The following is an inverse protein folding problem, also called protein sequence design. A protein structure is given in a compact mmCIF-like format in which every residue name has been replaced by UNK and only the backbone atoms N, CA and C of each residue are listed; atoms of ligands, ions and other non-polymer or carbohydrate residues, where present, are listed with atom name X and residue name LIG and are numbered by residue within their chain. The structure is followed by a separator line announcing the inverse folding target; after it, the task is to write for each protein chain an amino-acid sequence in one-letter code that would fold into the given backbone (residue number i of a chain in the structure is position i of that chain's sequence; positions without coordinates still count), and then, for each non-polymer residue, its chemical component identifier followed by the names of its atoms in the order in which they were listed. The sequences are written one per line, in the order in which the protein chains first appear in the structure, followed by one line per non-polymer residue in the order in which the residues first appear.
data_IF_768451246682
#
_entry.id   IF_768451246682
#
_cell.length_a   1.000
_cell.length_b   1.000
_cell.length_c   1.000
_cell.angle_alpha   90.00
_cell.angle_beta   90.00
_cell.angle_gamma   90.00
#
_symmetry.space_group_name_H-M   'P 1'
#
loop_
_entity.id
_entity.type
_entity.pdbx_description
1 polymer ?
#
# COMPACT_ATOMS: atom_id res chain seq x y z
N UNK A 1 -1.04 16.89 27.71
CA UNK A 1 -0.66 18.25 27.14
C UNK A 1 -0.65 18.66 25.86
N UNK A 2 -1.20 19.92 26.13
CA UNK A 2 -2.04 20.86 25.11
C UNK A 2 -0.69 20.87 24.04
N UNK A 3 -1.00 20.50 22.77
CA UNK A 3 -0.16 21.19 21.37
C UNK A 3 -0.02 22.48 21.43
N UNK A 4 1.03 22.89 21.72
CA UNK A 4 0.83 24.20 21.47
C UNK A 4 0.91 25.10 20.21
N UNK A 5 1.72 24.11 19.05
CA UNK A 5 1.98 24.99 17.78
C UNK A 5 2.08 24.07 16.72
N UNK A 6 1.00 23.42 15.84
CA UNK A 6 1.63 22.99 14.52
C UNK A 6 1.51 24.21 13.06
N UNK A 7 2.55 23.78 12.63
CA UNK A 7 3.38 24.45 11.43
C UNK A 7 2.77 23.37 10.31
N UNK A 8 2.70 24.00 9.27
CA UNK A 8 2.51 23.47 8.14
C UNK A 8 3.83 24.12 7.04
N UNK A 9 4.57 23.06 6.72
CA UNK A 9 5.17 24.13 5.70
C UNK A 9 5.42 23.18 4.38
N UNK A 10 4.66 24.32 3.83
CA UNK A 10 4.04 23.64 1.81
C UNK A 10 5.25 23.97 1.16
N UNK A 11 5.83 23.04 -0.04
CA UNK A 11 6.72 23.45 -1.13
C UNK A 11 8.09 23.29 -0.40
N UNK A 12 8.17 22.68 0.84
CA UNK A 12 9.58 22.30 1.35
C UNK A 12 10.07 20.52 1.06
N UNK A 13 10.42 20.60 -0.36
CA UNK A 13 10.98 19.16 -0.61
C UNK A 13 12.49 18.85 0.58
N UNK A 14 12.13 17.80 1.46
CA UNK A 14 13.03 17.16 2.33
C UNK A 14 14.01 16.33 1.02
N UNK A 15 15.42 16.99 1.45
CA UNK A 15 16.45 16.70 0.32
C UNK A 15 18.13 15.75 0.87
N UNK A 16 17.81 15.93 2.40
CA UNK A 16 18.41 15.38 3.38
C UNK A 16 18.08 14.91 4.55
N UNK A 17 18.80 14.10 5.75
CA UNK A 17 18.99 14.33 6.96
C UNK A 17 20.32 14.30 7.60
N UNK A 18 20.61 15.12 8.55
CA UNK A 18 21.96 14.16 9.57
C UNK A 18 21.26 14.39 10.75
N UNK A 19 22.39 13.46 11.56
CA UNK A 19 21.46 12.99 13.34
C UNK A 19 23.00 13.62 13.96
N UNK A 20 22.92 14.33 15.22
CA UNK A 20 23.57 14.41 16.01
C UNK A 20 23.87 13.76 16.85
N UNK A 21 25.06 14.03 17.81
CA UNK A 21 25.58 12.82 18.95
C UNK A 21 24.64 12.75 19.94
N UNK A 22 23.26 13.38 20.30
CA UNK A 22 22.58 13.54 21.02
C UNK A 22 21.28 12.75 20.24
N UNK A 23 21.51 12.35 19.19
CA UNK A 23 20.26 11.74 18.36
C UNK A 23 19.28 12.29 17.40
N UNK A 24 19.47 13.77 17.64
CA UNK A 24 18.44 14.28 17.20
C UNK A 24 18.86 14.55 15.85
N UNK A 25 17.51 14.81 15.08
CA UNK A 25 17.86 14.98 13.29
C UNK A 25 17.51 16.56 13.23
N UNK A 26 18.45 17.01 11.87
CA UNK A 26 18.71 17.74 11.26
C UNK A 26 18.17 17.73 9.90
N UNK A 27 16.82 18.14 9.67
CA UNK A 27 16.54 17.59 8.07
C UNK A 27 16.96 18.96 7.00
N UNK A 28 16.98 18.72 6.02
CA UNK A 28 17.39 19.46 5.22
C UNK A 28 16.55 19.69 4.22
N UNK A 29 15.57 21.02 3.94
CA UNK A 29 14.67 21.42 2.63
C UNK A 29 15.27 22.36 2.13
N UNK A 30 16.59 22.16 1.09
CA UNK A 30 17.08 22.87 0.21
C UNK A 30 18.08 24.27 0.74
N UNK A 31 17.85 24.66 1.16
CA UNK A 31 18.46 26.21 1.73
C UNK A 31 18.64 26.53 3.38
N UNK A 32 17.24 25.77 3.84
CA UNK A 32 16.82 25.68 5.13
C UNK A 32 17.18 24.40 5.26
N UNK A 33 17.33 24.62 7.37
CA UNK A 33 17.31 23.64 7.62
C UNK A 33 16.30 23.39 9.22
N UNK A 34 15.84 22.24 9.60
CA UNK A 34 14.94 22.17 10.80
C UNK A 34 15.87 21.11 11.72
N UNK A 35 15.93 21.35 13.22
CA UNK A 35 16.60 20.37 13.85
C UNK A 35 15.57 19.97 14.65
N UNK A 36 15.10 18.74 14.96
CA UNK A 36 13.85 18.60 15.74
C UNK A 36 14.34 17.25 16.78
N UNK A 37 14.03 17.10 17.98
CA UNK A 37 14.75 16.13 18.88
C UNK A 37 13.63 14.65 18.43
N UNK A 38 13.15 14.66 17.53
CA UNK A 38 12.15 13.46 17.06
C UNK A 38 11.86 13.94 15.35
N UNK A 39 11.98 13.13 14.47
CA UNK A 39 11.76 12.91 13.37
C UNK A 39 10.73 11.93 12.90
N UNK A 40 9.88 11.56 12.16
CA UNK A 40 9.01 10.56 11.43
C UNK A 40 9.08 10.95 10.13
N UNK A 41 9.58 10.21 9.65
CA UNK A 41 9.79 10.29 8.27
C UNK A 41 8.80 9.26 7.35
N UNK A 42 7.77 10.01 6.59
CA UNK A 42 6.74 9.50 6.01
C UNK A 42 7.28 9.92 4.44
N UNK A 43 7.90 9.95 4.21
CA UNK A 43 8.28 10.73 2.96
C UNK A 43 8.13 9.85 1.86
N UNK A 44 7.44 9.08 1.51
CA UNK A 44 7.09 7.83 0.49
C UNK A 44 8.67 6.66 0.20
N UNK A 45 8.18 6.23 -1.11
CA UNK A 45 8.80 5.00 -1.69
C UNK A 45 10.29 5.39 -1.81
N UNK A 46 10.98 6.53 -1.94
CA UNK A 46 11.99 7.23 -2.57
C UNK A 46 12.47 7.95 -1.50
N UNK A 47 12.03 7.48 -0.21
CA UNK A 47 12.47 8.39 1.15
C UNK A 47 13.78 9.11 1.06
N UNK A 48 14.13 10.38 0.90
CA UNK A 48 15.04 11.14 1.26
C UNK A 48 15.80 10.68 2.45
N UNK A 49 15.02 10.83 3.85
CA UNK A 49 15.58 10.60 4.88
C UNK A 49 15.99 8.76 5.27
N UNK A 50 15.81 7.92 4.32
CA UNK A 50 16.04 6.31 4.84
C UNK A 50 17.16 6.26 4.07
N UNK A 51 17.11 7.04 2.29
CA UNK A 51 18.53 6.90 2.24
C UNK A 51 19.73 7.96 2.72
N UNK A 52 19.38 8.91 3.08
CA UNK A 52 20.37 9.83 3.98
C UNK A 52 21.31 9.31 4.88
N UNK A 53 20.36 8.14 5.95
CA UNK A 53 20.41 7.20 6.82
C UNK A 53 21.54 6.26 6.65
N UNK A 54 21.66 6.01 5.14
CA UNK A 54 21.66 4.59 4.37
C UNK A 54 20.91 3.07 5.11
N UNK A 55 19.60 3.52 5.16
CA UNK A 55 18.99 2.14 5.62
C UNK A 55 18.54 1.73 4.43
N UNK A 56 19.22 0.28 4.07
CA UNK A 56 18.36 -0.53 3.14
C UNK A 56 17.40 -0.63 3.12
N UNK A 57 16.14 -0.92 1.90
CA UNK A 57 15.41 -1.26 1.18
C UNK A 57 14.89 -2.52 0.43
N UNK A 58 15.01 -3.27 1.39
CA UNK A 58 15.22 -4.91 0.80
C UNK A 58 13.78 -5.16 0.60
N UNK A 59 14.16 -6.19 -0.46
CA UNK A 59 13.08 -6.83 -1.12
C UNK A 59 13.33 -7.08 -3.03
N UNK A 60 11.99 -7.35 -3.46
CA UNK A 60 11.86 -7.55 -5.24
C UNK A 60 11.29 -6.85 -5.72
N UNK A 61 11.37 -6.83 -7.08
CA UNK A 61 10.87 -5.91 -8.07
C UNK A 61 10.08 -7.22 -8.76
N UNK A 62 8.58 -6.96 -9.03
CA UNK A 62 7.79 -8.33 -9.68
C UNK A 62 8.30 -8.36 -11.63
N UNK A 63 8.30 -9.43 -12.20
CA UNK A 63 8.66 -9.59 -13.13
C UNK A 63 7.78 -8.54 -14.56
N UNK A 64 6.64 -8.26 -14.13
CA UNK A 64 5.48 -7.70 -14.74
C UNK A 64 5.28 -6.07 -13.91
N UNK A 65 4.40 -5.25 -14.84
CA UNK A 65 4.54 -3.91 -14.75
C UNK A 65 2.44 -3.78 -14.62
N UNK A 66 2.65 -3.36 -13.92
CA UNK A 66 0.68 -2.52 -13.65
C UNK A 66 0.41 -1.59 -14.72
N UNK A 67 -0.09 -2.58 -16.17
CA UNK A 67 -1.04 -0.94 -16.48
C UNK A 67 -2.51 -0.62 -16.08
N UNK A 68 -2.39 0.61 -15.76
CA UNK A 68 -3.51 0.93 -14.67
C UNK A 68 -4.33 1.78 -15.95
N UNK A 69 -5.59 1.65 -16.35
CA UNK A 69 -6.58 2.47 -17.49
C UNK A 69 -7.82 2.84 -16.13
N UNK A 70 -8.18 4.14 -16.28
CA UNK A 70 -9.66 4.46 -15.65
C UNK A 70 -10.06 5.23 -16.80
N UNK A 71 -11.50 4.61 -16.76
CA UNK A 71 -12.63 5.44 -17.29
C UNK A 71 -13.22 6.04 -16.71
N UNK A 72 -14.62 7.17 -17.32
CA UNK A 72 -15.38 7.36 -16.57
C UNK A 72 -16.55 6.63 -16.97
N UNK A 73 -16.81 5.58 -18.27
CA UNK A 73 -17.48 4.53 -17.99
C UNK A 73 -18.20 3.82 -16.93
N UNK A 74 -19.60 3.86 -16.51
CA UNK A 74 -19.82 2.99 -15.32
C UNK A 74 -19.85 1.68 -15.53
N UNK A 75 -18.99 0.74 -15.95
CA UNK A 75 -18.96 -0.77 -15.43
C UNK A 75 -19.84 -2.09 -15.37
N UNK A 76 -20.83 -0.83 -14.06
CA UNK A 76 -21.97 -1.81 -13.84
C UNK A 76 -23.12 -1.45 -14.89
N UNK A 77 -23.21 -0.87 -16.03
CA UNK A 77 -23.88 -0.98 -16.93
C UNK A 77 -23.49 -1.97 -17.85
N UNK A 78 -22.03 -2.46 -17.70
CA UNK A 78 -21.56 -3.59 -18.86
C UNK A 78 -21.78 -4.63 -17.78
N UNK A 79 -21.57 -4.65 -17.22
CA UNK A 79 -21.06 -6.02 -16.37
C UNK A 79 -21.90 -6.14 -15.22
N UNK A 80 -22.96 -7.09 -14.66
CA UNK A 80 -23.83 -6.94 -13.74
C UNK A 80 -23.57 -7.40 -12.50
N UNK A 81 -23.64 -6.85 -11.53
CA UNK A 81 -22.86 -7.34 -9.83
C UNK A 81 -21.54 -7.25 -9.69
N UNK A 82 -21.44 -6.22 -10.62
CA UNK A 82 -19.33 -5.98 -10.02
C UNK A 82 -19.66 -4.96 -8.03
N UNK A 83 -19.15 -5.39 -7.82
CA UNK A 83 -18.36 -4.72 -6.59
C UNK A 83 -17.94 -3.32 -6.64
N UNK A 84 -16.95 -3.09 -5.24
CA UNK A 84 -16.46 -1.66 -5.69
C UNK A 84 -14.98 -2.26 -5.94
N UNK A 85 -14.48 -3.49 -5.61
CA UNK A 85 -13.22 -3.99 -5.59
C UNK A 85 -13.64 -5.52 -6.30
N UNK A 86 -13.26 -6.16 -7.23
CA UNK A 86 -13.08 -6.94 -7.88
C UNK A 86 -11.94 -7.62 -9.06
N UNK A 87 -11.33 -8.78 -8.33
CA UNK A 87 -10.46 -9.88 -8.77
C UNK A 87 -11.11 -10.98 -9.76
N UNK A 88 -10.28 -10.71 -10.91
CA UNK A 88 -10.98 -11.48 -11.82
C UNK A 88 -9.48 -12.27 -12.42
N UNK A 89 -9.82 -13.66 -12.18
CA UNK A 89 -9.08 -14.53 -12.14
C UNK A 89 -8.95 -15.27 -13.80
N UNK A 90 -9.01 -15.05 -14.61
CA UNK A 90 -8.80 -15.19 -15.54
C UNK A 90 -7.61 -16.01 -16.65
N UNK A 91 -7.51 -16.87 -17.22
CA UNK A 91 -6.50 -18.01 -17.54
C UNK A 91 -5.63 -17.26 -18.59
N UNK A 92 -5.98 -16.15 -19.46
CA UNK A 92 -5.53 -15.40 -20.33
C UNK A 92 -4.36 -14.31 -19.65
N UNK A 93 -5.48 -13.28 -18.96
CA UNK A 93 -5.47 -12.60 -18.57
C UNK A 93 -5.72 -12.10 -17.55
N UNK A 94 -5.12 -12.11 -16.05
CA UNK A 94 -6.17 -11.59 -14.97
C UNK A 94 -6.12 -10.47 -14.71
N UNK A 95 -7.37 -9.49 -14.16
CA UNK A 95 -7.36 -7.94 -13.83
C UNK A 95 -8.10 -7.67 -12.74
N UNK A 96 -7.52 -6.54 -12.07
CA UNK A 96 -8.59 -6.10 -11.33
C UNK A 96 -9.04 -4.69 -11.55
N UNK A 97 -10.40 -4.72 -11.18
CA UNK A 97 -11.52 -3.70 -11.20
C UNK A 97 -11.60 -2.94 -10.20
N UNK A 98 -11.30 -1.53 -10.26
CA UNK A 98 -11.56 -1.02 -8.81
C UNK A 98 -12.47 0.26 -9.19
N UNK A 99 -13.61 0.49 -8.33
CA UNK A 99 -14.71 1.35 -8.90
C UNK A 99 -13.98 2.80 -7.58
N UNK A 100 -13.89 4.05 -8.39
CA UNK A 100 -13.38 5.26 -7.24
C UNK A 100 -14.65 6.01 -7.67
N UNK A 101 -15.07 7.12 -6.51
CA UNK A 101 -16.09 8.20 -6.85
C UNK A 101 -16.08 8.65 -8.23
N UNK A 102 -15.31 8.56 -9.06
CA UNK A 102 -15.04 9.49 -10.36
C UNK A 102 -14.92 8.54 -11.58
N UNK A 103 -14.37 7.22 -11.42
CA UNK A 103 -13.86 6.66 -12.40
C UNK A 103 -13.89 4.92 -11.99
N UNK A 104 -14.01 3.99 -12.39
CA UNK A 104 -13.48 2.51 -12.89
C UNK A 104 -12.00 2.70 -13.28
N UNK A 105 -11.28 2.00 -12.53
CA UNK A 105 -9.98 1.62 -12.77
C UNK A 105 -9.71 -0.14 -13.29
N UNK A 106 -9.30 -0.18 -14.34
CA UNK A 106 -8.72 -1.64 -14.94
C UNK A 106 -7.50 -1.38 -14.49
N UNK A 107 -6.71 -2.80 -13.49
CA UNK A 107 -5.55 -3.51 -13.29
C UNK A 107 -5.45 -3.97 -14.27
N UNK A 108 -4.14 -4.05 -14.83
CA UNK A 108 -3.42 -5.42 -16.12
C UNK A 108 -2.32 -5.99 -15.68
N UNK A 109 -1.70 -7.00 -15.30
CA UNK A 109 -0.53 -7.26 -15.74
C UNK A 109 -0.15 -6.75 -16.81
N UNK A 110 1.45 -6.90 -17.24
CA UNK A 110 2.11 -6.82 -18.39
C UNK A 110 3.36 -6.84 -18.42
N UNK A 111 3.68 -7.34 -19.65
CA UNK A 111 5.38 -7.70 -19.31
C UNK A 111 5.97 -6.34 -19.17
N UNK A 112 6.85 -6.79 -18.13
CA UNK A 112 8.03 -5.82 -18.24
C UNK A 112 8.96 -5.15 -18.86
N UNK A 113 9.26 -6.25 -19.91
CA UNK A 113 10.06 -5.80 -21.12
C UNK A 113 9.23 -5.00 -22.60
N UNK A 114 8.06 -5.34 -22.37
CA UNK A 114 7.22 -4.71 -23.72
C UNK A 114 7.43 -3.30 -23.19
N UNK A 115 7.50 -3.20 -24.68
CA UNK A 115 7.11 -1.33 -24.84
C UNK A 115 6.62 -0.46 -24.15
N UNK A 116 6.63 0.39 -23.32
CA UNK A 116 5.91 1.19 -22.69
C UNK A 116 4.79 2.42 -23.89
N UNK A 117 5.15 2.46 -24.97
CA UNK A 117 4.70 3.57 -25.70
C UNK A 117 3.68 2.75 -26.29
N UNK A 118 4.01 1.01 -26.83
CA UNK A 118 2.83 0.34 -27.42
C UNK A 118 1.87 -0.13 -26.63
N UNK A 119 2.18 -0.18 -24.81
CA UNK A 119 1.00 -0.38 -24.04
C UNK A 119 0.14 0.31 -23.99
N UNK A 120 0.52 1.88 -23.51
CA UNK A 120 0.15 3.10 -23.46
C UNK A 120 -0.81 3.44 -24.63
N UNK A 121 -0.42 3.03 -25.83
CA UNK A 121 -1.45 3.66 -27.21
C UNK A 121 -2.82 3.68 -26.76
N UNK A 122 -3.36 4.22 -27.43
CA UNK A 122 -4.92 4.41 -27.42
C UNK A 122 -5.42 2.92 -28.39
N UNK A 123 -4.67 2.87 -29.24
CA UNK A 123 -5.47 1.62 -29.74
C UNK A 123 -5.54 0.36 -29.03
N UNK A 124 -3.79 0.23 -28.07
CA UNK A 124 -3.98 -0.91 -27.39
C UNK A 124 -4.75 -0.91 -25.80
N UNK A 125 -4.89 0.42 -25.21
CA UNK A 125 -5.65 0.48 -24.35
C UNK A 125 -7.33 0.11 -24.66
N UNK A 126 -7.99 0.72 -25.40
CA UNK A 126 -9.25 0.69 -25.78
C UNK A 126 -9.25 -0.65 -26.40
N UNK A 127 -8.83 -1.66 -26.98
CA UNK A 127 -8.77 -2.86 -27.04
C UNK A 127 -8.50 -4.00 -25.65
N UNK A 128 -7.72 -3.63 -24.86
CA UNK A 128 -7.80 -4.43 -23.25
C UNK A 128 -8.73 -3.81 -23.13
N UNK A 129 -9.61 -2.74 -22.90
CA UNK A 129 -11.14 -2.79 -22.19
C UNK A 129 -12.07 -3.03 -22.59
N UNK A 130 -11.97 -3.05 -24.30
CA UNK A 130 -13.14 -4.18 -25.31
C UNK A 130 -13.34 -5.75 -25.04
N UNK A 131 -12.01 -5.99 -24.21
CA UNK A 131 -11.96 -7.56 -23.94
C UNK A 131 -12.37 -7.74 -22.43
N UNK A 132 -12.76 -6.81 -21.41
CA UNK A 132 -13.64 -6.66 -20.06
C UNK A 132 -14.60 -6.54 -20.54
N UNK A 133 -15.31 -5.86 -21.14
CA UNK A 133 -16.62 -5.45 -21.46
C UNK A 133 -16.74 -4.78 -23.03
N UNK A 134 -17.52 -5.13 -24.34
CA UNK A 134 -17.52 -4.82 -25.34
C UNK A 134 -18.36 -3.47 -24.88
N UNK A 135 -17.83 -2.49 -25.55
CA UNK A 135 -18.57 -0.86 -25.60
C UNK A 135 -18.59 -0.14 -27.49
N UNK A 136 -19.58 -0.42 -28.17
CA UNK A 136 -19.45 -0.03 -29.61
C UNK A 136 -18.99 1.45 -30.08
N UNK A 137 -19.40 2.60 -28.91
CA UNK A 137 -18.68 3.64 -28.91
C UNK A 137 -17.17 4.11 -28.70
N UNK A 138 -16.10 3.56 -27.84
CA UNK A 138 -15.18 2.93 -27.44
C UNK A 138 -15.15 3.36 -25.63
N UNK A 139 -14.20 3.26 -24.93
CA UNK A 139 -13.90 4.06 -24.16
C UNK A 139 -13.69 5.50 -23.35
N UNK A 140 -14.50 5.99 -22.71
CA UNK A 140 -14.20 7.39 -22.07
C UNK A 140 -12.87 7.41 -21.46
N UNK A 141 -11.20 7.04 -22.01
CA UNK A 141 -10.09 6.86 -21.30
C UNK A 141 -10.08 7.86 -20.49
N UNK A 142 -9.93 8.18 -19.43
CA UNK A 142 -9.71 9.64 -18.20
C UNK A 142 -8.18 9.62 -17.86
N UNK A 143 -7.04 8.55 -17.77
CA UNK A 143 -5.97 8.34 -17.72
C UNK A 143 -5.27 6.91 -18.00
N UNK A 144 -4.47 7.06 -17.83
CA UNK A 144 -3.34 5.69 -17.94
C UNK A 144 -2.32 5.68 -17.53
N UNK A 145 -1.52 4.73 -17.01
CA UNK A 145 -0.55 4.75 -15.70
C UNK A 145 0.15 3.42 -16.06
N UNK A 146 1.33 3.44 -16.56
CA UNK A 146 2.37 2.26 -16.44
C UNK A 146 3.19 2.42 -15.24
N UNK A 147 3.99 1.13 -14.27
CA UNK A 147 4.71 0.91 -13.18
C UNK A 147 5.04 0.40 -12.77
N UNK A 148 6.13 0.03 -12.29
CA UNK A 148 6.86 -1.50 -11.72
C UNK A 148 5.98 -1.84 -10.20
N UNK A 149 5.78 -2.70 -9.93
CA UNK A 149 5.24 -3.14 -9.43
C UNK A 149 6.82 -3.64 -8.19
N UNK A 150 6.98 -3.12 -6.62
CA UNK A 150 8.26 -3.25 -6.07
C UNK A 150 7.49 -3.36 -4.67
N UNK A 151 7.96 -4.51 -4.28
CA UNK A 151 8.21 -5.01 -2.24
C UNK A 151 8.91 -5.27 -1.89
N UNK A 152 9.37 -3.83 -0.80
CA UNK A 152 10.50 -3.70 -0.31
C UNK A 152 10.20 -3.65 0.98
N UNK A 153 10.80 -3.47 2.29
CA UNK A 153 10.82 -2.94 3.95
C UNK A 153 12.20 -2.30 3.87
N UNK A 154 12.61 -1.56 4.65
CA UNK A 154 13.34 -1.10 5.13
C UNK A 154 14.12 -2.44 6.08
N UNK A 155 15.06 -2.12 6.35
CA UNK A 155 16.14 -2.65 7.17
C UNK A 155 15.46 -2.76 8.78
N UNK A 156 15.45 -1.15 8.85
CA UNK A 156 15.00 -0.88 10.67
C UNK A 156 14.21 0.32 10.58
N UNK A 157 12.81 0.28 10.97
CA UNK A 157 11.71 1.41 11.26
C UNK A 157 11.83 2.28 12.39
N UNK A 158 13.32 2.25 12.98
CA UNK A 158 13.69 3.14 13.65
C UNK A 158 15.19 3.23 13.73
N UNK A 159 15.93 4.42 13.82
CA UNK A 159 17.64 5.06 13.60
C UNK A 159 17.49 5.98 14.70
N UNK A 160 18.40 5.79 15.87
CA UNK A 160 17.80 6.67 16.81
C UNK A 160 17.20 7.84 17.31
N UNK A 161 16.28 9.11 17.05
CA UNK A 161 15.21 9.58 17.14
C UNK A 161 14.40 9.76 15.91
N UNK A 162 14.70 9.15 14.61
CA UNK A 162 13.80 8.82 13.75
C UNK A 162 13.57 7.77 13.32
N UNK A 163 11.81 7.76 13.77
CA UNK A 163 11.00 6.63 12.76
C UNK A 163 10.24 6.90 11.61
N UNK A 164 10.56 5.38 10.98
CA UNK A 164 9.76 5.33 9.35
C UNK A 164 8.45 4.92 9.42
N UNK A 165 7.68 5.59 8.90
CA UNK A 165 6.38 4.62 8.79
C UNK A 165 5.73 5.25 6.76
N UNK A 166 4.77 4.32 6.43
CA UNK A 166 4.25 3.98 5.68
C UNK A 166 5.02 3.67 4.02
N UNK A 167 4.90 4.11 3.12
CA UNK A 167 6.02 3.89 2.08
C UNK A 167 7.26 3.99 2.01
N UNK A 168 7.77 4.86 3.36
CA UNK A 168 9.44 5.30 3.46
C UNK A 168 9.95 4.11 4.72
N UNK A 169 9.09 2.78 5.29
CA UNK A 169 9.24 1.76 5.70
C UNK A 169 9.15 0.53 4.77
N UNK A 170 7.74 0.57 4.12
CA UNK A 170 7.67 -0.50 3.24
C UNK A 170 6.94 -0.06 1.95
N UNK A 171 7.06 -0.82 1.34
CA UNK A 171 6.14 -1.34 0.47
C UNK A 171 5.38 -2.04 -0.45
N UNK A 172 4.37 -2.23 -0.95
CA UNK A 172 3.73 -3.90 -1.54
C UNK A 172 3.41 -3.61 -2.85
N UNK A 173 3.12 -5.09 -3.15
CA UNK A 173 2.38 -5.15 -4.25
C UNK A 173 1.01 -4.63 -3.78
N UNK A 174 0.14 -4.07 -4.57
CA UNK A 174 -1.14 -3.16 -4.35
C UNK A 174 -2.58 -4.17 -4.18
N UNK A 175 -2.53 -5.61 -4.65
CA UNK A 175 -3.23 -6.44 -4.59
C UNK A 175 -3.49 -6.95 -3.19
N UNK A 176 -4.79 -6.61 -3.01
CA UNK A 176 -5.30 -6.86 -1.63
C UNK A 176 -5.43 -5.40 -0.37
N UNK A 177 -4.88 -3.93 -1.28
CA UNK A 177 -5.03 -2.55 -1.30
C UNK A 177 -4.65 -2.47 0.57
N UNK A 178 -3.19 -3.47 1.25
CA UNK A 178 -2.79 -3.34 2.12
C UNK A 178 -1.87 -1.67 2.34
N UNK A 179 -1.60 -1.50 1.51
CA UNK A 179 0.01 -0.56 1.66
C UNK A 179 -0.84 0.99 2.63
N UNK A 180 -1.72 1.60 1.85
CA UNK A 180 -2.34 2.74 2.88
C UNK A 180 -2.76 2.25 4.03
N UNK A 181 -3.57 1.49 4.38
CA UNK A 181 -4.05 1.28 5.85
C UNK A 181 -3.17 0.46 6.64
N UNK A 182 -1.95 -0.15 6.24
CA UNK A 182 -0.92 -0.60 6.64
C UNK A 182 0.18 1.29 7.74
N UNK A 183 0.35 2.08 6.19
CA UNK A 183 0.86 3.34 6.56
C UNK A 183 0.33 3.86 7.06
N UNK A 184 -1.13 3.74 7.67
CA UNK A 184 -1.94 4.54 8.52
C UNK A 184 -1.73 3.96 9.78
N UNK A 185 -1.94 2.80 10.38
CA UNK A 185 -1.38 2.19 11.33
C UNK A 185 0.19 2.25 11.60
N UNK A 186 0.67 2.66 10.90
CA UNK A 186 2.01 2.87 11.22
C UNK A 186 2.13 4.28 11.98
N UNK A 187 1.89 4.79 11.29
CA UNK A 187 2.00 7.03 11.76
C UNK A 187 0.98 6.84 13.19
N UNK A 188 -0.25 5.73 13.43
CA UNK A 188 -0.97 5.64 14.76
C UNK A 188 -0.28 4.88 15.64
N UNK A 189 0.52 3.82 15.38
CA UNK A 189 1.51 3.39 16.12
C UNK A 189 2.66 4.11 16.61
N UNK A 190 3.65 5.00 15.55
CA UNK A 190 4.25 5.96 16.14
C UNK A 190 4.22 7.20 16.67
N UNK A 191 3.07 7.35 16.54
CA UNK A 191 2.46 8.94 17.42
C UNK A 191 2.39 8.14 19.01
N UNK A 192 1.88 6.99 19.16
CA UNK A 192 1.50 6.19 20.10
C UNK A 192 2.69 6.10 20.92
N UNK A 193 3.82 5.55 20.27
CA UNK A 193 5.45 5.08 20.83
C UNK A 193 6.03 6.38 21.21
N UNK A 194 5.47 7.51 20.61
CA UNK A 194 6.61 8.88 20.71
C UNK A 194 6.15 9.06 21.70
N UNK A 195 4.57 9.54 21.35
CA UNK A 195 4.03 9.80 23.32
C UNK A 195 4.26 9.17 24.55
N UNK A 196 4.35 7.76 24.49
CA UNK A 196 4.88 7.02 25.80
C UNK A 196 6.76 7.24 26.19
N UNK A 197 7.33 7.97 24.89
CA UNK A 197 8.53 7.72 25.21
C UNK A 197 8.72 9.13 26.07
N UNK A 198 8.15 10.35 25.18
CA UNK A 198 7.88 11.46 25.76
C UNK A 198 7.76 11.95 27.44
N UNK A 199 6.73 10.62 28.14
CA UNK A 199 7.01 10.30 29.11
C UNK A 199 7.58 9.72 29.84
N UNK A 200 8.33 9.27 29.04
CA UNK A 200 9.84 8.17 30.20
C UNK A 200 9.81 6.69 29.48
N UNK A 201 8.80 6.43 28.98
CA UNK A 201 9.11 5.15 28.41
C UNK A 201 9.56 4.55 27.08
N UNK A 202 10.35 4.84 26.63
CA UNK A 202 11.19 4.84 25.47
C UNK A 202 11.21 3.57 24.47
N UNK A 203 11.25 2.50 25.85
CA UNK A 203 11.46 1.34 25.06
C UNK A 203 9.39 0.73 24.12
N UNK A 204 8.73 2.06 24.45
CA UNK A 204 7.69 1.36 23.15
C UNK A 204 8.15 1.97 22.02
N UNK A 205 9.20 2.63 21.78
CA UNK A 205 9.63 3.00 20.21
C UNK A 205 10.01 2.03 19.62
N UNK A 206 11.35 0.77 20.50
CA UNK A 206 11.67 -0.39 19.79
C UNK A 206 10.45 -1.04 19.45
N UNK A 207 9.70 -1.47 20.46
CA UNK A 207 8.18 -2.15 20.24
C UNK A 207 7.50 -1.88 18.95
N UNK A 208 7.92 -0.43 19.04
CA UNK A 208 6.83 -0.21 17.78
C UNK A 208 7.95 -0.34 16.49
N UNK A 209 9.29 -0.29 16.12
CA UNK A 209 10.04 -0.81 15.15
C UNK A 209 9.83 -1.88 14.78
N UNK A 210 9.68 -2.70 15.67
CA UNK A 210 9.55 -4.50 16.00
C UNK A 210 8.57 -4.95 15.16
N UNK A 211 7.15 -4.67 16.24
CA UNK A 211 6.23 -5.12 15.55
C UNK A 211 5.67 -4.56 14.05
N UNK A 212 6.06 -3.42 13.52
CA UNK A 212 5.65 -2.79 12.64
C UNK A 212 6.32 -3.40 11.67
N UNK A 213 7.73 -3.34 11.84
CA UNK A 213 8.74 -4.51 10.78
C UNK A 213 8.40 -5.60 10.37
N UNK A 214 8.15 -6.61 11.40
CA UNK A 214 7.14 -7.97 11.46
C UNK A 214 5.85 -7.91 11.21
N UNK A 215 4.66 -6.96 11.24
CA UNK A 215 3.79 -6.67 10.58
C UNK A 215 4.11 -6.70 9.10
N UNK A 216 4.81 -5.76 8.53
CA UNK A 216 5.45 -5.36 6.88
C UNK A 216 5.89 -6.98 6.20
N UNK A 217 6.45 -7.47 7.30
CA UNK A 217 7.26 -8.79 6.57
C UNK A 217 6.22 -9.74 6.77
N UNK A 218 5.80 -10.55 7.62
CA UNK A 218 5.49 -11.33 7.82
C UNK A 218 3.47 -11.66 7.76
N UNK A 219 3.05 -10.14 7.66
CA UNK A 219 1.55 -10.11 6.98
C UNK A 219 1.04 -9.66 5.77
N UNK A 220 1.99 -8.38 5.58
CA UNK A 220 1.44 -7.46 4.18
C UNK A 220 1.88 -8.23 3.01
N UNK A 221 3.16 -8.43 3.38
CA UNK A 221 4.12 -8.96 1.89
C UNK A 221 3.40 -10.53 2.13
N UNK A 222 2.99 -11.45 2.96
CA UNK A 222 3.05 -12.92 3.07
C UNK A 222 1.22 -12.66 1.85
N UNK A 223 0.61 -11.69 2.56
CA UNK A 223 -0.86 -11.97 2.31
C UNK A 223 -0.75 -11.13 0.68
N UNK A 224 0.04 -10.05 0.23
CA UNK A 224 -0.28 -9.59 -1.08
C UNK A 224 0.71 -10.48 -2.26
N UNK A 225 1.41 -11.11 -1.38
CA UNK A 225 2.62 -12.35 -2.32
C UNK A 225 1.26 -13.06 -2.83
N UNK A 226 0.61 -14.23 -2.05
CA UNK A 226 -0.27 -14.58 -2.13
C UNK A 226 -1.63 -14.15 -3.13
N UNK A 227 -2.48 -13.39 -2.71
CA UNK A 227 -3.19 -12.87 -4.17
C UNK A 227 -2.40 -12.67 -5.34
N UNK A 228 -1.28 -12.34 -5.23
CA UNK A 228 -0.87 -12.41 -6.82
C UNK A 228 -1.06 -14.02 -7.24
N UNK A 229 0.08 -14.73 -6.42
CA UNK A 229 -0.03 -16.48 -6.95
C UNK A 229 -1.39 -16.62 -7.20
N UNK A 230 -2.31 -16.26 -6.66
CA UNK A 230 -3.68 -16.92 -6.63
C UNK A 230 -4.62 -16.16 -7.35
N UNK A 231 -4.13 -15.02 -8.37
CA UNK A 231 -4.49 -14.39 -9.42
C UNK A 231 -3.96 -15.09 -10.71
N UNK A 232 -2.75 -15.75 -11.05
CA UNK A 232 -1.84 -16.28 -11.46
C UNK A 232 -1.63 -17.25 -11.96
N UNK A 233 -2.73 -18.58 -10.81
CA UNK A 233 -3.64 -19.87 -11.22
C UNK A 233 -4.48 -20.28 -12.46
N UNK A 234 -3.73 -20.99 -13.17
CA UNK A 234 -4.30 -21.40 -14.62
C UNK A 234 -5.13 -22.59 -14.51
N UNK A 235 -4.88 -23.77 -13.48
CA UNK A 235 -5.45 -25.06 -13.03
C UNK A 235 -6.65 -24.33 -12.76
N UNK A 236 -7.74 -24.87 -13.45
CA UNK A 236 -9.01 -24.69 -13.36
C UNK A 236 -9.45 -25.55 -12.08
N UNK A 237 -8.59 -26.47 -11.71
CA UNK A 237 -9.50 -27.31 -10.60
C UNK A 237 -9.15 -26.17 -9.36
N UNK A 238 -8.06 -25.97 -9.20
CA UNK A 238 -7.50 -25.11 -8.58
C UNK A 238 -8.29 -23.56 -8.04
N UNK A 239 -8.69 -22.91 -9.81
CA UNK A 239 -9.44 -21.85 -9.11
C UNK A 239 -10.57 -22.34 -8.98
N UNK A 240 -11.38 -23.15 -9.28
CA UNK A 240 -12.61 -23.85 -8.82
C UNK A 240 -12.94 -23.75 -6.84
N UNK A 241 -11.94 -24.88 -6.88
CA UNK A 241 -11.59 -24.87 -5.49
C UNK A 241 -11.48 -23.75 -4.30
N UNK A 242 -10.72 -22.94 -4.83
CA UNK A 242 -10.35 -21.61 -4.39
C UNK A 242 -12.18 -20.60 -4.18
N UNK A 243 -12.66 -20.91 -5.79
CA UNK A 243 -14.07 -20.23 -5.63
C UNK A 243 -15.05 -20.49 -4.60
N UNK A 244 -15.02 -21.86 -4.86
CA UNK A 244 -16.30 -22.36 -3.85
C UNK A 244 -15.57 -22.37 -2.52
N UNK A 245 -14.47 -22.15 -1.92
CA UNK A 245 -14.10 -21.48 -0.72
C UNK A 245 -14.61 -20.64 -0.43
N UNK A 246 -14.20 -19.55 -1.30
CA UNK A 246 -14.32 -18.03 -1.06
C UNK A 246 -16.27 -18.16 -0.53
N UNK A 247 -16.94 -18.71 -1.93
CA UNK A 247 -18.47 -18.46 -1.64
C UNK A 247 -18.65 -19.65 -0.20
N UNK A 248 -18.11 -20.21 0.34
CA UNK A 248 -18.49 -20.67 1.44
C UNK A 248 -18.07 -19.87 2.43
N UNK A 249 -17.12 -19.30 2.71
CA UNK A 249 -16.46 -18.07 3.42
C UNK A 249 -17.55 -16.70 3.76
N UNK A 250 -17.89 -16.59 2.80
CA UNK A 250 -19.37 -15.39 2.41
C UNK A 250 -20.46 -15.74 2.89
N UNK A 251 -21.03 -16.87 2.70
CA UNK A 251 -21.80 -17.73 3.47
C UNK A 251 -21.91 -17.97 4.81
N UNK A 252 -21.17 -17.94 5.62
CA UNK A 252 -20.83 -18.02 7.06
C UNK A 252 -20.52 -16.47 7.38
N UNK A 253 -21.73 -16.29 8.29
CA UNK A 253 -21.36 -14.81 8.53
C UNK A 253 -19.98 -14.58 9.99
N UNK A 254 -19.67 -15.87 10.58
CA UNK A 254 -18.56 -15.76 11.52
C UNK A 254 -17.08 -15.84 10.92
N UNK A 255 -17.02 -16.99 9.78
CA UNK A 255 -15.70 -17.15 8.60
C UNK A 255 -16.12 -15.73 7.92
N UNK A 256 -17.17 -15.03 7.69
CA UNK A 256 -16.70 -14.10 6.93
C UNK A 256 -16.40 -12.81 7.82
N UNK A 257 -16.68 -12.38 9.00
CA UNK A 257 -16.42 -11.63 9.89
C UNK A 257 -14.56 -12.40 9.92
N UNK A 258 -14.15 -12.98 10.43
CA UNK A 258 -12.55 -13.41 10.48
C UNK A 258 -11.93 -13.25 9.34
N UNK A 259 -12.47 -13.82 8.61
CA UNK A 259 -11.53 -12.74 7.00
C UNK A 259 -11.67 -11.38 6.59
N UNK A 260 -12.46 -11.00 7.12
CA UNK A 260 -12.37 -9.14 6.99
C UNK A 260 -11.75 -8.43 8.26
N UNK A 261 -11.86 -9.13 9.27
CA UNK A 261 -11.12 -9.11 10.49
C UNK A 261 -9.33 -8.39 9.65
N UNK A 262 -9.02 -9.95 9.04
CA UNK A 262 -7.72 -10.07 9.01
C UNK A 262 -7.56 -9.20 7.58
N UNK A 263 -8.79 -9.37 6.86
CA UNK A 263 -7.97 -8.66 5.59
C UNK A 263 -7.94 -6.90 5.39
N UNK A 264 -8.33 -6.58 6.89
CA UNK A 264 -8.48 -4.95 6.96
C UNK A 264 -7.71 -4.72 7.86
N UNK A 265 -6.76 -5.85 8.02
CA UNK A 265 -5.59 -5.61 9.03
C UNK A 265 -6.27 -5.01 10.22
N UNK A 266 -7.51 -5.45 10.89
CA UNK A 266 -8.61 -4.84 12.19
C UNK A 266 -7.41 -5.78 13.40
N UNK A 267 -7.58 -7.07 12.85
CA UNK A 267 -7.24 -8.25 13.57
C UNK A 267 -5.57 -8.01 14.34
N UNK A 268 -5.07 -7.12 13.79
CA UNK A 268 -3.52 -6.78 13.87
C UNK A 268 -3.54 -5.89 14.56
N UNK A 269 -4.62 -4.95 15.58
CA UNK A 269 -4.54 -3.91 16.21
C UNK A 269 -3.94 -4.66 17.73
N UNK A 270 -3.30 -4.15 18.56
CA UNK A 270 -2.83 -4.76 20.24
C UNK A 270 -4.65 -4.46 20.51
N UNK A 271 -4.57 -5.70 21.44
CA UNK A 271 -6.26 -5.29 21.76
C UNK A 271 -6.35 -4.64 23.22
N UNK A 272 -5.66 -3.70 23.69
CA UNK A 272 -5.54 -3.40 25.04
C UNK A 272 -5.60 -1.40 24.25
N UNK A 273 -6.73 -0.99 24.15
CA UNK A 273 -7.23 0.24 25.22
C UNK A 273 -8.77 -0.33 25.59
N UNK A 274 -8.65 0.13 26.96
CA UNK A 274 -9.48 -0.63 27.66
C UNK A 274 -10.86 0.40 27.26
N UNK A 275 -11.94 0.20 26.63
CA UNK A 275 -12.96 0.77 26.68
C UNK A 275 -13.91 1.58 27.87
N UNK A 276 -13.21 2.96 27.78
CA UNK A 276 -13.49 3.95 28.69
C UNK A 276 -13.86 4.78 28.19
N UNK A 277 -14.53 5.03 27.33
CA UNK A 277 -15.55 6.28 26.78
C UNK A 277 -17.26 5.91 27.37
N UNK A 278 -17.33 6.37 28.72
CA UNK A 278 -18.40 7.24 29.21
C UNK A 278 -18.81 8.01 29.05
#
# INVERSE_FOLDING_TARGET
MAVKWIAHIFNSRVIGISIDEQSRGTVELGEHTITADWVIAGDGADSAIRKGLGIAFDGMTYPERFLVISTTQDLTELIPDLAGVNNISDAEEWLVLLRTPRHWRALFPVDGTADAALLTSEAAVQARMQRVAPLPVGYPISHVTLYNVHQRVASQFRLGHVLFVGDAAHINNPLGGMGMNSGIHDAVAAADALASALDGDVSALETYAQTRRSTALDFVQAATHRNWEQLQERDETVRLEREARIRATAADPVAAREYLMTSTMLAARPTDRGSDVS
#
